data_IF_740217670625
#
_entry.id   IF_740217670625
#
_cell.length_a   1.000
_cell.length_b   1.000
_cell.length_c   1.000
_cell.angle_alpha   90.00
_cell.angle_beta   90.00
_cell.angle_gamma   90.00
#
_symmetry.space_group_name_H-M   'P 1'
#
loop_
_entity.id
_entity.type
_entity.pdbx_description
1 polymer ?
#
# COMPACT_ATOMS: atom_id res chain seq x y z
N UNK A 1 -37.64 -31.45 27.50
CA UNK A 1 -36.91 -31.25 26.46
C UNK A 1 -36.90 -29.97 25.76
N UNK A 2 -37.88 -28.96 25.92
CA UNK A 2 -37.72 -27.57 24.99
C UNK A 2 -36.99 -26.71 25.43
N UNK A 3 -36.50 -26.64 27.12
CA UNK A 3 -35.41 -26.17 27.70
C UNK A 3 -34.11 -26.46 27.27
N UNK A 4 -34.18 -27.08 27.08
CA UNK A 4 -33.04 -28.02 26.46
C UNK A 4 -32.25 -27.47 25.33
N UNK A 5 -33.47 -27.64 24.23
CA UNK A 5 -33.33 -27.47 22.95
C UNK A 5 -33.01 -25.62 23.01
N UNK A 6 -33.92 -24.93 23.88
CA UNK A 6 -33.58 -23.15 23.74
C UNK A 6 -32.61 -23.01 24.12
N UNK A 7 -31.81 -24.16 25.25
CA UNK A 7 -30.78 -23.61 26.05
C UNK A 7 -29.49 -23.95 25.04
N UNK A 8 -29.63 -24.84 24.09
CA UNK A 8 -28.34 -24.74 23.09
C UNK A 8 -28.73 -24.39 21.85
N UNK A 9 -29.89 -23.56 21.89
CA UNK A 9 -29.94 -22.22 20.25
C UNK A 9 -29.77 -20.92 21.29
N UNK A 10 -29.98 -20.72 22.15
CA UNK A 10 -29.02 -19.41 22.95
C UNK A 10 -27.43 -19.82 23.14
N UNK A 11 -26.74 -20.52 23.37
CA UNK A 11 -25.81 -20.64 23.27
C UNK A 11 -24.99 -20.88 21.24
N UNK A 12 -25.83 -21.32 21.22
CA UNK A 12 -24.84 -21.48 19.36
C UNK A 12 -25.26 -19.77 18.95
N UNK A 13 -26.67 -18.66 19.22
CA UNK A 13 -26.83 -17.84 19.20
C UNK A 13 -25.37 -16.73 19.36
N UNK A 14 -25.07 -17.30 20.72
CA UNK A 14 -23.70 -16.32 21.69
C UNK A 14 -22.73 -16.66 20.44
N UNK A 15 -22.16 -18.37 20.09
CA UNK A 15 -21.03 -18.71 19.62
C UNK A 15 -21.06 -17.74 17.96
N UNK A 16 -22.09 -18.08 17.81
CA UNK A 16 -22.08 -16.87 16.69
C UNK A 16 -22.09 -15.26 16.57
N UNK A 17 -22.12 -14.83 17.32
CA UNK A 17 -22.24 -13.63 17.30
C UNK A 17 -20.64 -13.23 17.66
N UNK A 18 -20.01 -14.16 18.63
CA UNK A 18 -18.74 -14.06 18.30
C UNK A 18 -17.75 -14.21 17.68
N UNK A 19 -18.14 -15.19 17.09
CA UNK A 19 -17.45 -15.66 15.55
C UNK A 19 -17.92 -14.43 14.45
N UNK A 20 -18.80 -13.63 14.46
CA UNK A 20 -18.76 -12.72 13.43
C UNK A 20 -18.34 -11.33 13.97
N UNK A 21 -18.07 -11.09 15.30
CA UNK A 21 -17.14 -10.18 15.89
C UNK A 21 -16.02 -10.76 15.61
N UNK A 22 -15.16 -11.39 15.95
CA UNK A 22 -13.61 -11.92 15.57
C UNK A 22 -13.64 -11.85 14.15
N UNK A 23 -14.55 -12.10 13.09
CA UNK A 23 -14.21 -12.16 11.56
C UNK A 23 -14.24 -10.48 11.21
N UNK A 24 -15.00 -9.90 11.67
CA UNK A 24 -15.66 -7.97 11.55
C UNK A 24 -14.15 -7.20 12.19
N UNK A 25 -13.63 -8.33 13.01
CA UNK A 25 -12.34 -7.44 13.23
C UNK A 25 -11.09 -7.55 12.56
N UNK A 26 -10.94 -9.29 11.92
CA UNK A 26 -10.13 -9.78 10.99
C UNK A 26 -10.05 -8.92 10.02
N UNK A 27 -11.46 -8.97 9.65
CA UNK A 27 -11.47 -7.98 8.27
C UNK A 27 -10.77 -6.19 8.26
N UNK A 28 -11.18 -6.13 9.39
CA UNK A 28 -11.02 -4.39 9.96
C UNK A 28 -9.43 -4.54 9.70
N UNK A 29 -8.85 -5.42 10.26
CA UNK A 29 -7.42 -5.68 10.08
C UNK A 29 -6.66 -5.85 8.94
N UNK A 30 -7.44 -6.56 8.06
CA UNK A 30 -6.73 -6.86 6.93
C UNK A 30 -7.08 -6.09 6.03
N UNK A 31 -8.04 -4.83 5.96
CA UNK A 31 -8.15 -3.63 5.29
C UNK A 31 -7.37 -2.61 5.78
N UNK A 32 -7.03 -2.28 6.71
CA UNK A 32 -6.19 -1.68 7.40
C UNK A 32 -4.86 -1.71 6.92
N UNK A 33 -4.70 -3.07 7.07
CA UNK A 33 -2.89 -3.16 6.49
C UNK A 33 -2.70 -3.19 5.08
N UNK A 34 -3.93 -3.76 4.31
CA UNK A 34 -4.18 -3.49 2.83
C UNK A 34 -3.79 -1.79 2.68
N UNK A 35 -4.21 -1.27 3.31
CA UNK A 35 -4.06 0.51 3.53
C UNK A 35 -2.93 0.93 3.29
N UNK A 36 -2.58 0.62 4.64
CA UNK A 36 -1.08 0.58 5.02
C UNK A 36 0.41 0.35 4.33
N UNK A 37 -0.32 -0.90 3.55
CA UNK A 37 1.34 -1.49 2.41
C UNK A 37 0.81 -0.25 1.66
N UNK A 38 -0.27 -0.23 1.01
CA UNK A 38 -0.77 0.86 -0.13
C UNK A 38 0.23 2.33 -0.17
N UNK A 39 0.00 2.81 1.30
CA UNK A 39 0.13 4.47 1.40
C UNK A 39 1.91 4.18 1.42
N UNK A 40 2.43 2.92 2.25
CA UNK A 40 3.90 3.06 2.43
C UNK A 40 4.86 2.85 0.92
N UNK A 41 4.03 1.85 -0.19
CA UNK A 41 4.49 1.84 -1.21
C UNK A 41 4.45 3.18 -1.87
N UNK A 42 3.62 4.25 -1.85
CA UNK A 42 3.20 5.47 -2.54
C UNK A 42 4.35 6.29 -2.01
N UNK A 43 4.54 6.28 -0.87
CA UNK A 43 5.29 7.23 0.19
C UNK A 43 6.84 6.38 -0.70
N UNK A 44 7.05 5.62 -1.11
CA UNK A 44 8.82 5.06 -1.42
C UNK A 44 8.54 5.69 -2.33
N UNK A 45 7.98 5.24 -3.51
CA UNK A 45 7.46 5.75 -4.61
C UNK A 45 8.10 7.29 -5.35
N UNK A 46 7.06 8.09 -4.35
CA UNK A 46 7.41 9.86 -4.27
C UNK A 46 8.75 9.89 -3.63
N UNK A 47 9.66 9.27 -2.63
CA UNK A 47 10.50 9.72 -2.34
C UNK A 47 11.37 9.37 -3.37
N UNK A 48 11.59 8.10 -4.06
CA UNK A 48 12.57 7.42 -5.36
C UNK A 48 12.33 8.52 -6.06
N UNK A 49 10.84 9.18 -6.47
CA UNK A 49 10.93 9.74 -7.71
C UNK A 49 11.55 11.38 -7.39
N UNK A 50 11.56 11.78 -6.24
CA UNK A 50 11.81 13.04 -5.53
C UNK A 50 13.65 12.78 -5.64
N UNK A 51 14.22 11.79 -4.84
CA UNK A 51 15.67 11.62 -5.10
C UNK A 51 15.94 11.26 -7.08
N UNK A 52 15.43 10.56 -7.99
CA UNK A 52 15.82 10.78 -9.20
C UNK A 52 15.86 12.06 -9.79
N UNK A 53 14.64 13.35 -9.35
CA UNK A 53 15.15 14.55 -9.86
C UNK A 53 16.05 15.02 -9.32
N UNK A 54 16.39 14.68 -8.10
CA UNK A 54 17.52 15.33 -7.79
C UNK A 54 18.91 15.13 -8.10
N UNK A 55 19.04 13.57 -8.63
CA UNK A 55 20.31 13.43 -9.02
C UNK A 55 20.38 13.94 -10.52
N UNK A 56 19.01 13.78 -11.18
CA UNK A 56 18.69 14.21 -12.39
C UNK A 56 19.18 15.66 -12.47
N UNK A 57 18.62 16.91 -11.51
CA UNK A 57 19.40 17.85 -11.19
C UNK A 57 20.86 18.10 -11.15
N UNK A 58 21.47 17.34 -9.85
CA UNK A 58 22.74 17.61 -10.11
C UNK A 58 23.88 16.78 -11.42
N UNK A 59 23.44 15.62 -11.66
CA UNK A 59 24.21 15.07 -13.06
C UNK A 59 23.88 16.39 -14.02
N UNK A 60 22.93 17.21 -14.12
CA UNK A 60 22.34 18.11 -14.86
C UNK A 60 23.54 19.18 -14.79
N UNK A 61 24.15 19.61 -13.82
CA UNK A 61 24.87 20.69 -14.13
C UNK A 61 26.47 20.12 -14.61
N UNK A 62 26.88 19.05 -14.20
CA UNK A 62 28.13 18.12 -13.94
C UNK A 62 28.36 17.90 -15.39
N UNK A 63 27.34 17.13 -15.95
CA UNK A 63 27.31 15.93 -16.98
C UNK A 63 26.98 16.87 -18.40
N UNK A 64 27.68 17.56 -19.09
CA UNK A 64 27.45 18.26 -20.59
C UNK A 64 27.36 17.40 -21.71
N UNK A 65 26.96 18.23 -22.52
CA UNK A 65 26.82 17.64 -24.27
C UNK A 65 25.94 16.22 -24.52
N UNK A 66 25.84 15.82 -25.49
CA UNK A 66 24.82 14.79 -25.95
C UNK A 66 24.86 13.83 -25.44
N UNK A 67 25.95 13.25 -24.22
CA UNK A 67 26.27 12.52 -23.33
C UNK A 67 24.95 12.80 -22.11
N UNK A 68 25.47 14.17 -21.46
CA UNK A 68 24.06 14.55 -20.28
C UNK A 68 23.39 14.58 -21.08
N UNK A 69 22.54 15.01 -22.42
CA UNK A 69 21.12 15.16 -22.62
C UNK A 69 20.44 13.55 -22.47
N UNK A 70 21.06 12.55 -23.37
CA UNK A 70 20.47 11.33 -22.76
C UNK A 70 20.36 10.89 -21.77
N UNK A 71 21.32 10.80 -21.03
CA UNK A 71 20.65 10.58 -19.33
C UNK A 71 19.85 11.10 -19.04
N UNK A 72 19.66 12.52 -18.53
CA UNK A 72 18.83 13.54 -18.31
C UNK A 72 17.43 13.04 -19.00
N UNK A 73 17.49 12.48 -19.77
CA UNK A 73 16.09 12.04 -20.54
C UNK A 73 15.77 10.68 -20.38
N UNK A 74 16.55 10.07 -20.20
CA UNK A 74 16.69 8.50 -19.44
C UNK A 74 15.80 8.35 -18.25
N UNK A 75 16.45 9.83 -16.98
CA UNK A 75 16.07 9.20 -15.91
C UNK A 75 14.72 10.21 -15.84
N UNK A 76 14.44 11.20 -16.72
CA UNK A 76 13.31 12.01 -16.26
C UNK A 76 12.35 10.81 -17.18
N UNK A 77 12.27 10.26 -17.92
CA UNK A 77 11.65 8.85 -18.41
C UNK A 77 11.08 8.14 -17.25
N UNK A 78 11.67 7.66 -16.66
CA UNK A 78 12.08 6.70 -15.65
C UNK A 78 11.17 7.47 -14.52
N UNK A 79 11.79 8.61 -14.38
CA UNK A 79 11.00 9.38 -12.80
C UNK A 79 8.96 9.65 -13.16
N UNK A 80 8.87 9.81 -15.00
CA UNK A 80 7.71 9.63 -15.35
C UNK A 80 6.71 8.36 -15.32
N UNK A 81 7.65 7.48 -15.65
CA UNK A 81 6.99 6.25 -15.32
C UNK A 81 6.88 5.47 -13.86
N UNK A 82 7.48 6.07 -13.05
CA UNK A 82 7.27 5.91 -11.69
C UNK A 82 5.74 6.75 -11.45
N UNK A 83 5.20 7.56 -11.92
CA UNK A 83 4.15 8.10 -11.54
C UNK A 83 2.71 6.81 -12.38
N UNK A 84 3.06 6.50 -13.17
CA UNK A 84 1.89 5.60 -13.41
C UNK A 84 1.68 4.05 -13.27
N UNK A 85 1.72 4.16 -11.83
CA UNK A 85 2.03 3.27 -10.66
C UNK A 85 1.69 3.44 -9.34
#
# INVERSE_FOLDING_TARGET
MLDKVLKDLKKNAQKMMIRIRVCNALNQKSYANREKAKSSAKEFLTTTKDEMISITGDLGSSIKGKFGKQVKETLKNQSDKLKSF
#
